data_IF_191124006499
#
_entry.id   IF_191124006499
#
_cell.length_a   1.000
_cell.length_b   1.000
_cell.length_c   1.000
_cell.angle_alpha   90.00
_cell.angle_beta   90.00
_cell.angle_gamma   90.00
#
_symmetry.space_group_name_H-M   'P 1'
#
loop_
_entity.id
_entity.type
_entity.pdbx_description
1 polymer ?
#
# COMPACT_ATOMS: atom_id res chain seq x y z
N UNK A 1 5.89 -11.81 -0.02
CA UNK A 1 7.00 -12.08 0.40
C UNK A 1 7.41 -12.21 -0.68
N UNK A 2 8.08 -11.98 -1.53
CA UNK A 2 9.23 -12.49 -3.00
C UNK A 2 9.56 -13.75 -3.51
N UNK A 3 9.24 -14.76 -3.64
CA UNK A 3 9.77 -16.07 -3.64
C UNK A 3 11.66 -15.63 -3.72
N UNK A 4 12.07 -16.33 -3.23
CA UNK A 4 13.86 -16.46 -2.95
C UNK A 4 14.35 -15.80 -4.58
N UNK A 5 13.91 -16.70 -5.28
CA UNK A 5 14.08 -16.65 -6.81
C UNK A 5 13.90 -15.16 -7.28
N UNK A 6 12.77 -14.24 -6.76
CA UNK A 6 12.05 -13.30 -7.51
C UNK A 6 13.55 -11.92 -7.10
N UNK A 7 13.19 -12.55 -5.14
CA UNK A 7 14.84 -11.38 -4.82
C UNK A 7 15.85 -11.38 -5.28
N UNK A 8 16.26 -12.61 -5.82
CA UNK A 8 17.54 -12.65 -6.41
C UNK A 8 17.61 -12.14 -7.77
N UNK A 9 16.43 -12.28 -8.71
CA UNK A 9 16.19 -11.09 -9.91
C UNK A 9 16.28 -9.97 -9.57
N UNK A 10 15.45 -9.28 -8.31
CA UNK A 10 15.30 -7.83 -8.50
C UNK A 10 17.12 -7.55 -7.59
N UNK A 11 17.93 -8.19 -6.86
CA UNK A 11 19.05 -7.82 -7.01
C UNK A 11 19.68 -7.90 -8.22
N UNK A 12 19.57 -8.74 -8.86
CA UNK A 12 20.17 -8.82 -9.91
C UNK A 12 20.29 -7.50 -11.12
N UNK A 13 18.83 -7.13 -10.94
CA UNK A 13 18.42 -5.97 -12.02
C UNK A 13 19.01 -4.73 -10.92
N UNK A 14 19.18 -4.42 -9.53
CA UNK A 14 19.68 -3.26 -9.27
C UNK A 14 21.14 -3.17 -9.50
N UNK A 15 21.95 -4.60 -9.65
CA UNK A 15 23.36 -4.60 -9.86
C UNK A 15 23.34 -4.29 -11.01
N UNK A 16 22.83 -4.68 -11.98
CA UNK A 16 22.66 -4.19 -13.63
C UNK A 16 22.43 -2.55 -14.04
N UNK A 17 21.42 -2.03 -13.12
CA UNK A 17 21.22 -0.79 -13.33
C UNK A 17 22.79 -0.15 -12.51
N UNK A 18 23.00 -0.71 -11.20
CA UNK A 18 24.43 0.47 -10.74
C UNK A 18 25.48 -0.19 -12.10
N UNK A 19 26.01 -1.45 -12.07
CA UNK A 19 26.81 -1.23 -13.22
C UNK A 19 26.96 -0.48 -14.62
N UNK A 20 25.85 -0.56 -15.18
CA UNK A 20 25.92 0.62 -16.29
C UNK A 20 26.11 1.82 -15.87
N UNK A 21 25.57 2.54 -14.61
CA UNK A 21 25.79 3.57 -14.19
C UNK A 21 26.84 3.85 -14.09
N UNK A 22 28.08 2.98 -12.96
CA UNK A 22 29.27 3.08 -13.13
C UNK A 22 30.03 3.10 -14.28
N UNK A 23 29.49 2.19 -15.03
CA UNK A 23 30.56 2.29 -16.55
C UNK A 23 30.35 3.75 -17.38
N UNK A 24 28.94 4.30 -17.24
CA UNK A 24 28.44 5.36 -17.86
C UNK A 24 29.57 6.75 -17.21
N UNK A 25 29.75 6.75 -15.99
CA UNK A 25 30.86 7.36 -15.05
C UNK A 25 32.38 7.13 -14.76
N UNK A 26 32.70 5.89 -15.84
CA UNK A 26 33.45 6.12 -16.33
C UNK A 26 34.49 4.87 -15.39
N UNK A 27 33.99 4.66 -14.40
CA UNK A 27 34.28 3.25 -13.42
C UNK A 27 33.86 2.01 -13.99
N UNK A 28 34.37 0.80 -12.92
CA UNK A 28 34.11 -0.10 -13.50
C UNK A 28 33.05 -0.97 -13.40
N UNK A 29 32.02 -1.48 -14.41
CA UNK A 29 30.95 -2.03 -14.51
C UNK A 29 30.87 -3.21 -13.35
N UNK A 30 31.90 -4.13 -13.61
CA UNK A 30 31.42 -5.34 -12.16
C UNK A 30 31.74 -4.83 -10.78
N UNK A 31 32.03 -3.68 -10.42
CA UNK A 31 32.19 -3.13 -9.11
C UNK A 31 30.94 -2.83 -8.66
N UNK A 32 30.33 -1.74 -9.35
CA UNK A 32 29.15 -1.20 -9.73
C UNK A 32 28.11 -2.10 -9.55
N UNK A 33 27.98 -3.02 -10.56
CA UNK A 33 27.13 -4.27 -10.05
C UNK A 33 27.25 -5.13 -8.81
N UNK A 34 28.24 -5.40 -8.27
CA UNK A 34 28.35 -6.13 -7.22
C UNK A 34 28.03 -5.19 -6.00
N UNK A 35 28.45 -4.26 -5.87
CA UNK A 35 27.73 -3.09 -4.88
C UNK A 35 26.21 -3.04 -4.99
N UNK A 36 25.90 -2.62 -6.08
CA UNK A 36 23.83 -2.72 -6.04
C UNK A 36 23.65 -3.66 -5.79
N UNK A 37 24.12 -5.07 -6.35
CA UNK A 37 23.70 -6.48 -6.01
C UNK A 37 23.38 -6.54 -4.31
N UNK A 38 24.82 -6.35 -3.47
CA UNK A 38 24.88 -6.56 -2.59
C UNK A 38 23.92 -5.11 -1.47
N UNK A 39 23.39 -4.29 -1.96
CA UNK A 39 22.92 -3.12 -1.33
C UNK A 39 21.85 -3.75 -1.43
N UNK A 40 20.65 -3.80 -2.24
CA UNK A 40 19.69 -4.65 -2.87
C UNK A 40 19.33 -5.88 -1.83
N UNK A 41 20.40 -6.47 -2.01
CA UNK A 41 20.43 -7.76 -0.68
C UNK A 41 20.05 -7.58 0.50
N UNK A 42 20.52 -6.69 0.86
CA UNK A 42 20.52 -6.03 2.07
C UNK A 42 19.65 -5.54 2.19
N UNK A 43 18.83 -4.57 1.65
CA UNK A 43 18.02 -3.96 2.03
C UNK A 43 16.55 -4.92 1.87
N UNK A 44 16.54 -6.16 0.90
CA UNK A 44 15.35 -7.39 1.35
C UNK A 44 15.65 -8.08 2.20
N UNK A 45 16.85 -8.20 3.02
CA UNK A 45 16.62 -8.52 4.46
C UNK A 45 16.08 -7.66 5.49
N UNK A 46 17.38 -6.47 5.89
CA UNK A 46 16.06 -5.10 6.55
C UNK A 46 14.66 -5.50 6.60
N UNK A 47 14.02 -5.50 5.30
CA UNK A 47 12.61 -5.78 5.20
C UNK A 47 12.77 -6.53 5.82
N UNK A 48 12.70 -7.84 5.57
CA UNK A 48 12.54 -9.23 6.60
C UNK A 48 12.05 -9.23 7.75
N UNK A 49 13.55 -8.47 8.51
CA UNK A 49 13.54 -8.72 9.98
C UNK A 49 13.01 -7.10 10.16
N UNK A 50 12.40 -6.57 9.86
CA UNK A 50 11.36 -5.26 9.86
C UNK A 50 12.06 -4.36 10.50
N UNK A 51 13.57 -4.06 10.42
CA UNK A 51 14.81 -2.44 10.35
C UNK A 51 13.74 -1.43 10.10
N UNK A 52 14.44 -0.20 11.09
CA UNK A 52 13.90 1.00 11.32
C UNK A 52 14.50 1.54 9.66
N UNK A 53 14.05 2.56 9.40
CA UNK A 53 14.50 3.39 8.10
C UNK A 53 15.95 3.76 7.95
N UNK A 54 16.37 4.13 8.95
CA UNK A 54 17.67 4.75 9.00
C UNK A 54 18.76 3.87 9.20
N UNK A 55 18.49 2.54 10.08
CA UNK A 55 19.15 1.43 9.77
C UNK A 55 19.29 1.24 8.35
N UNK A 56 17.97 0.66 8.09
CA UNK A 56 18.04 0.28 6.62
C UNK A 56 19.20 0.61 5.71
N UNK A 57 18.90 2.20 5.70
CA UNK A 57 19.67 3.18 4.44
C UNK A 57 21.05 2.89 5.19
N UNK A 58 21.69 3.07 6.58
CA UNK A 58 22.90 3.11 6.85
C UNK A 58 23.29 1.72 6.24
N UNK A 59 22.88 0.09 6.66
CA UNK A 59 22.99 -0.78 6.06
C UNK A 59 23.43 -1.04 4.60
N UNK A 60 22.42 -0.84 3.51
CA UNK A 60 23.05 -0.21 2.63
C UNK A 60 23.97 0.79 1.91
N UNK A 61 24.40 2.01 2.94
CA UNK A 61 25.47 2.58 2.38
C UNK A 61 26.45 1.21 3.13
N UNK A 62 26.84 1.08 4.08
CA UNK A 62 27.85 0.45 4.80
C UNK A 62 27.99 -0.91 3.56
N UNK A 63 27.12 -1.57 3.52
CA UNK A 63 26.93 -2.81 2.20
C UNK A 63 27.88 -2.43 1.09
N UNK A 64 27.41 -1.31 -0.19
CA UNK A 64 27.66 -0.34 -1.08
C UNK A 64 29.31 -0.18 -0.78
N UNK A 65 29.82 0.51 0.55
CA UNK A 65 31.05 0.68 0.63
C UNK A 65 31.96 -0.11 0.71
N UNK A 66 31.60 -1.19 1.58
CA UNK A 66 32.71 -2.15 1.65
C UNK A 66 32.81 -3.04 0.64
N UNK A 67 31.53 -3.47 0.01
CA UNK A 67 32.07 -3.83 -1.39
C UNK A 67 32.64 -3.28 -2.64
N UNK A 68 32.45 -2.01 -2.70
CA UNK A 68 33.28 -1.38 -3.28
C UNK A 68 34.64 -1.38 -3.48
N UNK A 69 35.01 -1.04 -1.69
CA UNK A 69 36.00 -0.66 -1.49
C UNK A 69 37.11 -2.00 -1.69
N UNK A 70 36.37 -3.30 -1.36
CA UNK A 70 36.96 -4.52 -1.39
C UNK A 70 37.41 -4.93 -2.79
N UNK A 71 36.62 -4.38 -3.85
CA UNK A 71 36.92 -4.22 -5.37
C UNK A 71 37.88 -3.52 -5.47
N UNK A 72 38.56 -2.65 -4.62
CA UNK A 72 39.43 -1.72 -4.96
C UNK A 72 38.81 -0.24 -5.80
N UNK A 73 37.95 -0.11 -5.46
CA UNK A 73 37.43 0.82 -5.38
C UNK A 73 37.03 2.32 -4.48
N UNK A 74 36.33 3.22 -4.56
CA UNK A 74 36.08 3.84 -3.83
C UNK A 74 34.70 3.79 -2.90
N UNK A 75 35.12 3.86 -1.24
CA UNK A 75 34.29 3.29 -0.46
C UNK A 75 33.41 4.56 -0.30
N UNK A 76 33.50 5.98 -0.42
CA UNK A 76 32.09 6.82 -0.81
C UNK A 76 31.20 6.37 -1.80
N UNK A 77 31.75 6.37 -2.67
CA UNK A 77 30.94 6.27 -4.38
C UNK A 77 30.00 4.93 -4.11
N UNK A 78 30.83 3.82 -3.55
CA UNK A 78 29.93 2.64 -2.49
C UNK A 78 29.05 2.86 -1.96
N UNK A 79 29.62 3.45 -0.80
CA UNK A 79 28.16 3.92 0.11
C UNK A 79 27.35 4.70 -0.36
N UNK A 80 27.44 5.78 -1.51
CA UNK A 80 26.11 6.70 -2.10
C UNK A 80 24.91 5.44 -2.88
N UNK A 81 26.01 4.92 -3.60
CA UNK A 81 25.10 3.83 -4.37
C UNK A 81 24.19 3.12 -3.76
N UNK A 82 24.71 2.50 -2.35
CA UNK A 82 24.05 1.15 -1.80
C UNK A 82 23.03 2.07 -1.10
N UNK A 83 22.99 3.16 -0.75
CA UNK A 83 21.92 4.12 -0.18
C UNK A 83 20.92 4.41 -1.02
N UNK A 84 21.48 4.98 -2.32
CA UNK A 84 20.39 5.39 -3.13
C UNK A 84 19.67 4.05 -3.58
N UNK A 85 20.02 2.50 -3.73
CA UNK A 85 19.22 1.49 -3.94
C UNK A 85 18.71 1.08 -3.09
N UNK A 86 19.26 1.08 -1.57
CA UNK A 86 18.19 0.67 -0.54
C UNK A 86 17.01 1.23 -0.37
N UNK A 87 17.28 2.90 -0.54
CA UNK A 87 16.27 4.06 -0.51
C UNK A 87 15.17 3.95 -1.64
N UNK A 88 15.26 3.88 -2.78
CA UNK A 88 14.50 3.01 -3.92
C UNK A 88 13.88 1.67 -3.50
N UNK A 89 14.91 0.52 -3.30
CA UNK A 89 13.94 -0.39 -2.41
C UNK A 89 12.79 0.05 -1.59
N UNK A 90 13.74 0.72 -0.69
CA UNK A 90 12.74 0.93 0.88
C UNK A 90 11.44 1.49 0.49
N UNK A 91 11.73 2.50 -0.36
CA UNK A 91 10.75 3.78 -0.81
C UNK A 91 9.31 2.48 -1.66
N UNK A 92 9.50 1.50 -2.27
CA UNK A 92 8.57 1.10 -2.88
C UNK A 92 7.73 -0.05 -1.72
N UNK A 93 8.82 -0.31 -0.25
CA UNK A 93 8.36 -1.65 0.26
C UNK A 93 7.53 -0.78 1.50
N UNK A 94 8.02 0.75 1.89
CA UNK A 94 7.07 1.41 2.62
C UNK A 94 5.61 1.55 2.21
N UNK A 95 5.70 1.12 0.96
CA UNK A 95 3.89 1.72 0.80
C UNK A 95 3.15 0.24 0.86
N UNK A 96 4.00 -0.75 0.46
CA UNK A 96 3.65 -2.54 0.73
C UNK A 96 3.65 -2.87 2.22
N UNK A 97 4.50 -2.62 3.24
CA UNK A 97 4.24 -2.48 4.48
C UNK A 97 2.97 -1.48 4.91
N UNK A 98 2.61 -0.11 4.74
CA UNK A 98 2.00 0.44 4.84
C UNK A 98 0.42 -0.17 4.36
N UNK A 99 0.28 -0.47 3.34
CA UNK A 99 -1.02 -1.39 2.35
C UNK A 99 -1.21 -2.62 3.26
N UNK A 100 -0.43 -3.65 3.84
CA UNK A 100 -0.37 -4.54 4.16
C UNK A 100 -0.69 -4.39 5.76
N UNK A 101 -0.62 -2.96 6.54
CA UNK A 101 -1.05 -2.87 7.75
C UNK A 101 -3.20 -2.65 7.71
N UNK A 102 -3.21 -1.74 6.72
CA UNK A 102 -4.31 -1.60 6.58
C UNK A 102 -5.02 -2.54 5.74
N UNK A 103 -4.43 -3.61 5.01
CA UNK A 103 -5.25 -4.58 4.98
C UNK A 103 -5.33 -5.67 5.78
N UNK A 104 -4.44 -5.65 6.81
CA UNK A 104 -4.29 -6.55 8.39
C UNK A 104 -5.47 -5.87 8.99
N UNK A 105 -5.49 -4.89 9.30
CA UNK A 105 -6.42 -4.01 9.96
C UNK A 105 -7.35 -4.32 9.55
N UNK A 106 -8.01 -4.52 7.96
CA UNK A 106 -8.90 -4.53 7.88
C UNK A 106 -10.01 -5.97 8.01
N UNK A 107 -8.69 -6.77 7.83
CA UNK A 107 -9.71 -8.18 8.39
C UNK A 107 -9.83 -8.43 9.86
N UNK A 108 -9.04 -7.99 10.62
CA UNK A 108 -8.94 -8.07 12.03
C UNK A 108 -10.23 -7.21 12.65
N UNK A 109 -10.53 -6.33 11.69
CA UNK A 109 -11.41 -5.49 12.68
C UNK A 109 -12.99 -5.40 11.89
N UNK A 110 -12.69 -6.02 11.14
CA UNK A 110 -14.49 -6.62 10.22
C UNK A 110 -14.82 -7.71 10.21
N UNK A 111 -14.04 -8.74 10.54
CA UNK A 111 -14.13 -10.00 10.57
C UNK A 111 -13.95 -11.12 12.05
N UNK A 112 -15.08 -11.79 12.49
CA UNK A 112 -15.13 -12.74 13.46
C UNK A 112 -13.88 -13.42 13.50
N UNK A 113 -13.25 -14.04 14.55
CA UNK A 113 -12.60 -15.59 14.38
C UNK A 113 -12.80 -16.60 13.65
N UNK A 114 -14.01 -16.72 13.11
CA UNK A 114 -14.61 -17.82 12.51
C UNK A 114 -14.50 -17.64 10.57
N UNK A 115 -14.13 -15.90 10.63
CA UNK A 115 -14.14 -15.54 9.37
C UNK A 115 -15.44 -14.99 9.17
N UNK A 116 -16.59 -14.79 9.89
CA UNK A 116 -17.46 -14.33 8.82
C UNK A 116 -17.24 -12.61 9.52
N UNK A 117 -18.10 -12.22 8.23
CA UNK A 117 -18.30 -10.51 8.72
C UNK A 117 -19.11 -10.40 9.52
N UNK A 118 -18.74 -8.86 10.23
CA UNK A 118 -19.28 -8.08 11.37
C UNK A 118 -20.34 -7.70 10.75
N UNK A 119 -21.35 -7.49 10.93
CA UNK A 119 -22.68 -6.89 10.69
C UNK A 119 -22.48 -5.34 10.60
N UNK A 120 -22.85 -4.66 9.56
CA UNK A 120 -22.69 -3.48 9.79
C UNK A 120 -23.47 -2.67 10.59
N UNK A 121 -24.39 -2.71 11.22
CA UNK A 121 -24.68 -2.21 12.31
C UNK A 121 -24.19 -2.47 13.83
N UNK A 122 -23.87 -3.79 13.39
CA UNK A 122 -22.88 -4.12 15.00
C UNK A 122 -21.40 -3.36 15.49
N UNK A 123 -20.93 -3.51 13.35
CA UNK A 123 -19.41 -2.86 13.90
C UNK A 123 -19.88 -1.01 13.99
N UNK A 124 -21.17 -0.61 13.91
CA UNK A 124 -21.57 0.72 13.87
C UNK A 124 -21.50 0.83 15.79
N UNK A 125 -22.10 0.36 16.64
CA UNK A 125 -22.74 -0.08 17.29
C UNK A 125 -21.63 -0.14 18.40
N UNK A 126 -20.77 -0.95 18.44
CA UNK A 126 -19.19 -0.81 18.33
C UNK A 126 -18.38 0.14 18.58
N UNK A 127 -18.42 1.07 17.47
CA UNK A 127 -17.31 1.89 17.44
C UNK A 127 -17.97 3.06 18.32
N UNK A 128 -19.61 3.34 18.33
CA UNK A 128 -20.48 4.12 19.25
C UNK A 128 -20.33 5.51 18.76
N UNK A 129 -20.91 6.83 19.34
CA UNK A 129 -20.75 8.22 19.09
C UNK A 129 -21.90 8.39 18.27
N UNK A 130 -21.92 9.35 16.84
CA UNK A 130 -22.71 9.39 15.85
C UNK A 130 -22.64 8.17 15.23
N UNK A 131 -21.96 6.80 15.17
CA UNK A 131 -22.08 5.51 14.01
C UNK A 131 -23.52 5.07 14.95
N UNK A 132 -24.17 5.30 15.94
CA UNK A 132 -25.54 4.47 16.65
C UNK A 132 -26.27 5.33 16.17
N UNK A 133 -25.99 6.60 15.64
CA UNK A 133 -27.50 6.74 14.99
C UNK A 133 -27.51 6.43 13.54
N UNK A 134 -26.98 5.90 12.89
CA UNK A 134 -27.21 5.08 11.84
C UNK A 134 -26.89 3.78 11.24
N UNK A 135 -26.70 3.55 12.50
CA UNK A 135 -26.98 2.10 12.59
C UNK A 135 -27.30 0.94 11.95
N UNK A 136 -28.90 1.10 12.31
CA UNK A 136 -30.09 0.46 11.86
C UNK A 136 -30.30 0.81 9.58
N UNK A 137 -29.75 2.30 9.52
CA UNK A 137 -29.73 2.26 8.05
C UNK A 137 -28.47 2.06 6.95
N UNK A 138 -27.71 1.35 7.89
CA UNK A 138 -26.61 1.19 7.02
C UNK A 138 -26.58 -0.35 6.41
N UNK A 139 -26.51 0.19 5.05
CA UNK A 139 -26.59 -1.20 3.98
C UNK A 139 -25.16 -1.68 3.19
N UNK A 140 -24.72 -0.46 2.98
CA UNK A 140 -23.15 -0.03 2.53
C UNK A 140 -22.30 -0.12 3.48
N UNK A 141 -21.56 -0.73 4.22
CA UNK A 141 -20.62 -0.86 4.79
C UNK A 141 -18.62 -0.60 4.75
N UNK A 142 -18.97 -0.49 3.31
CA UNK A 142 -17.19 -0.50 2.73
C UNK A 142 -16.45 0.22 3.17
N UNK A 143 -16.71 2.03 2.62
CA UNK A 143 -16.02 3.15 3.68
C UNK A 143 -16.13 3.41 5.29
N UNK A 144 -17.16 2.52 5.60
CA UNK A 144 -16.95 2.60 7.51
C UNK A 144 -16.13 1.61 7.45
N UNK A 145 -16.05 0.52 7.11
CA UNK A 145 -14.63 -0.64 7.41
C UNK A 145 -13.31 -0.09 6.64
N UNK A 146 -13.21 0.51 5.92
CA UNK A 146 -11.65 1.27 5.53
C UNK A 146 -11.43 2.18 6.70
N UNK A 147 -12.20 2.83 6.86
CA UNK A 147 -11.96 3.76 8.08
C UNK A 147 -11.68 3.25 9.40
N UNK A 148 -12.43 2.20 9.55
CA UNK A 148 -11.82 1.08 10.78
C UNK A 148 -10.42 0.50 10.67
N UNK A 149 -10.16 0.09 9.50
CA UNK A 149 -8.96 -0.21 8.73
C UNK A 149 -7.72 0.65 8.77
N UNK A 150 -8.21 2.17 8.38
CA UNK A 150 -7.52 3.39 8.32
C UNK A 150 -7.05 3.70 9.62
N UNK A 151 -8.16 3.69 10.39
CA UNK A 151 -7.68 4.68 11.77
C UNK A 151 -6.95 3.05 12.80
N UNK A 152 -7.29 2.16 12.71
CA UNK A 152 -6.20 0.91 12.93
C UNK A 152 -4.46 0.69 12.60
N UNK A 153 -4.77 1.26 11.98
CA UNK A 153 -2.99 1.23 10.97
C UNK A 153 -2.19 2.48 11.21
N UNK A 154 -2.59 3.43 11.70
CA UNK A 154 -2.28 4.59 12.28
C UNK A 154 -2.28 5.72 11.00
N UNK A 155 -3.68 6.07 10.34
CA UNK A 155 -4.04 6.73 9.19
C UNK A 155 -4.90 7.30 10.00
N UNK A 156 -4.97 7.73 11.05
CA UNK A 156 -6.20 9.27 11.39
C UNK A 156 -7.09 9.60 10.55
N UNK A 157 -8.32 9.37 10.54
CA UNK A 157 -9.52 10.16 9.65
C UNK A 157 -9.57 11.44 10.39
N UNK A 158 -8.57 12.98 10.03
CA UNK A 158 -9.30 13.99 10.59
C UNK A 158 -10.90 14.12 10.49
N UNK A 159 -11.19 14.85 11.48
CA UNK A 159 -12.31 15.81 11.63
C UNK A 159 -12.72 16.60 10.77
N UNK A 160 -12.14 17.13 9.90
CA UNK A 160 -12.65 18.06 8.77
C UNK A 160 -12.48 16.90 7.47
N UNK A 161 -12.69 16.02 7.57
CA UNK A 161 -12.68 14.84 6.33
C UNK A 161 -14.35 14.90 5.95
N UNK A 162 -14.79 15.48 4.72
CA UNK A 162 -16.21 15.23 4.04
C UNK A 162 -16.60 13.72 4.75
N UNK A 163 -18.17 14.35 5.30
CA UNK A 163 -18.50 13.55 5.38
C UNK A 163 -18.20 12.29 6.98
N UNK A 164 -17.14 13.01 7.47
CA UNK A 164 -16.05 12.35 8.99
C UNK A 164 -17.86 12.70 10.31
N UNK A 165 -17.74 11.68 10.68
CA UNK A 165 -18.86 11.33 11.90
C UNK A 165 -17.90 11.04 13.10
N UNK A 166 -18.24 11.43 14.04
CA UNK A 166 -17.46 10.81 16.03
C UNK A 166 -17.81 9.66 16.14
N UNK A 167 -16.70 8.84 16.40
CA UNK A 167 -16.98 7.37 17.22
C UNK A 167 -16.75 7.44 18.70
N UNK A 168 -17.27 7.05 19.38
CA UNK A 168 -17.34 6.86 20.83
C UNK A 168 -15.82 6.66 21.61
N UNK A 169 -14.65 6.22 20.59
CA UNK A 169 -13.42 6.91 20.90
C UNK A 169 -12.60 7.81 20.79
N UNK A 170 -13.55 8.68 20.26
CA UNK A 170 -12.97 10.19 19.60
C UNK A 170 -12.48 10.46 17.77
N UNK A 171 -12.51 8.83 17.93
CA UNK A 171 -11.88 9.16 16.25
C UNK A 171 -12.68 9.24 15.44
N UNK A 172 -12.40 9.65 13.76
CA UNK A 172 -13.53 10.26 12.88
C UNK A 172 -13.58 9.04 12.27
N UNK A 173 -15.06 8.93 11.29
CA UNK A 173 -15.16 7.57 10.77
C UNK A 173 -15.62 8.03 9.09
N UNK A 174 -15.68 8.18 7.68
CA UNK A 174 -16.34 7.84 6.79
C UNK A 174 -17.22 6.88 6.42
N UNK A 175 -18.67 6.82 6.43
CA UNK A 175 -19.26 5.86 5.82
C UNK A 175 -19.74 5.55 4.40
N UNK A 176 -19.64 6.92 3.90
CA UNK A 176 -19.90 7.14 2.20
C UNK A 176 -18.64 6.78 1.28
N UNK A 177 -18.63 5.73 0.29
CA UNK A 177 -17.98 5.75 -0.34
C UNK A 177 -17.28 6.72 -1.51
N UNK A 178 -18.00 7.50 -1.86
CA UNK A 178 -17.91 8.91 -2.18
C UNK A 178 -16.69 9.87 -1.49
N UNK A 179 -17.27 9.81 -0.51
CA UNK A 179 -16.76 10.70 0.07
C UNK A 179 -15.50 10.42 0.94
N UNK A 180 -15.44 9.14 1.42
CA UNK A 180 -13.65 8.04 1.95
C UNK A 180 -12.69 8.21 0.44
N UNK A 181 -13.43 8.30 -0.86
CA UNK A 181 -12.31 8.79 -2.14
C UNK A 181 -11.95 9.83 -2.41
N UNK A 182 -12.59 11.25 -2.01
CA UNK A 182 -12.33 12.64 -1.53
C UNK A 182 -11.51 12.48 -0.81
N UNK A 183 -11.63 12.01 0.58
CA UNK A 183 -10.62 11.67 1.69
C UNK A 183 -9.26 11.44 1.11
N UNK A 184 -9.39 9.92 0.49
CA UNK A 184 -8.09 8.95 -0.35
C UNK A 184 -7.41 10.33 -1.17
N UNK A 185 -7.91 10.90 -1.77
CA UNK A 185 -7.44 11.32 -2.93
C UNK A 185 -6.85 12.76 -2.70
N UNK A 186 -6.94 13.38 -1.22
CA UNK A 186 -5.87 14.18 -0.53
C UNK A 186 -5.02 13.88 0.03
N UNK A 187 -4.88 12.37 0.34
CA UNK A 187 -3.77 11.84 0.99
C UNK A 187 -2.81 10.26 0.72
N UNK A 188 -3.51 10.02 -0.59
CA UNK A 188 -2.89 9.07 -1.22
C UNK A 188 -2.98 9.60 -2.92
N UNK A 189 -1.65 9.23 -3.95
CA UNK A 189 -1.54 9.36 -5.22
C UNK A 189 -2.53 8.38 -5.69
N UNK A 190 -3.46 8.95 -6.93
CA UNK A 190 -4.22 8.68 -7.92
C UNK A 190 -3.32 7.86 -8.76
N UNK A 191 -3.17 6.77 -8.78
CA UNK A 191 -2.18 6.09 -9.43
C UNK A 191 -2.80 6.01 -10.89
N UNK A 192 -3.90 5.43 -11.39
CA UNK A 192 -4.85 5.20 -12.71
C UNK A 192 -5.88 4.83 -12.73
N UNK A 193 -6.96 5.00 -13.72
CA UNK A 193 -8.07 4.39 -13.66
C UNK A 193 -7.48 3.30 -14.95
N UNK A 194 -8.43 2.33 -14.33
CA UNK A 194 -8.57 1.14 -15.29
C UNK A 194 -9.88 0.49 -15.25
N UNK A 195 -10.26 -0.43 -16.15
CA UNK A 195 -11.06 -1.01 -16.80
C UNK A 195 -10.78 -2.53 -16.52
N UNK A 196 -10.17 -2.81 -16.27
CA UNK A 196 -9.97 -4.05 -15.58
C UNK A 196 -8.65 -4.54 -14.40
N UNK A 197 -9.75 -4.55 -13.18
CA UNK A 197 -8.92 -4.22 -12.07
C UNK A 197 -8.31 -5.41 -11.20
N UNK A 198 -8.62 -6.85 -12.18
CA UNK A 198 -7.83 -8.10 -11.59
C UNK A 198 -6.57 -8.11 -12.00
N UNK A 199 -5.91 -7.08 -12.56
CA UNK A 199 -4.46 -7.03 -12.60
C UNK A 199 -3.75 -6.08 -11.61
N UNK A 200 -4.53 -6.01 -10.12
CA UNK A 200 -4.28 -4.96 -9.61
C UNK A 200 -3.72 -5.72 -8.34
N UNK A 201 -2.53 -5.62 -7.79
CA UNK A 201 -1.96 -6.40 -6.87
C UNK A 201 -2.13 -5.94 -5.70
N UNK A 202 -1.87 -4.72 -5.46
CA UNK A 202 -1.43 -3.75 -4.05
C UNK A 202 -2.23 -2.38 -4.65
N UNK A 203 -3.36 -2.34 -4.14
CA UNK A 203 -3.87 -0.63 -3.92
C UNK A 203 -5.11 -0.69 -2.75
N UNK A 204 -5.60 0.72 -2.40
CA UNK A 204 -7.38 0.91 -2.14
C UNK A 204 -7.81 1.14 -3.46
N UNK A 205 -8.64 0.41 -3.93
CA UNK A 205 -9.60 0.81 -5.32
C UNK A 205 -11.10 1.41 -4.61
N UNK A 206 -11.21 2.14 -5.36
CA UNK A 206 -12.72 2.70 -5.49
C UNK A 206 -13.44 2.44 -6.87
N UNK A 207 -14.42 1.76 -6.86
CA UNK A 207 -15.06 1.35 -7.80
C UNK A 207 -16.30 2.43 -8.19
N UNK A 208 -16.20 2.81 -9.06
CA UNK A 208 -17.88 4.04 -9.39
C UNK A 208 -18.42 3.39 -10.48
N UNK A 209 -19.22 3.04 -10.31
CA UNK A 209 -20.17 2.51 -11.88
C UNK A 209 -20.85 3.67 -12.33
N UNK A 210 -21.32 3.74 -13.52
CA UNK A 210 -22.05 4.48 -13.94
C UNK A 210 -23.02 4.23 -14.05
N UNK A 211 -24.36 4.95 -13.47
CA UNK A 211 -25.46 4.88 -13.51
C UNK A 211 -26.34 4.32 -12.10
N UNK A 212 -27.26 4.06 -12.22
CA UNK A 212 -28.60 3.03 -11.09
C UNK A 212 -28.33 1.84 -10.95
N UNK A 213 -27.93 1.46 -9.31
CA UNK A 213 -28.17 0.09 -9.66
C UNK A 213 -29.46 -0.20 -8.39
N UNK A 214 -30.21 -0.78 -9.24
CA UNK A 214 -31.69 -1.17 -8.07
C UNK A 214 -32.52 -0.04 -7.89
N UNK A 215 -32.49 0.77 -8.87
CA UNK A 215 -33.06 2.06 -8.89
C UNK A 215 -32.47 3.22 -7.41
N UNK A 216 -31.54 2.60 -7.15
CA UNK A 216 -31.09 3.58 -5.99
C UNK A 216 -29.66 4.41 -6.25
N UNK A 217 -29.53 5.77 -6.27
CA UNK A 217 -27.73 5.77 -6.54
C UNK A 217 -27.12 5.69 -5.70
N UNK A 218 -25.88 4.83 -6.74
CA UNK A 218 -24.40 4.00 -6.33
C UNK A 218 -24.00 5.06 -5.70
N UNK A 219 -23.58 5.33 -4.54
CA UNK A 219 -22.24 5.80 -3.71
C UNK A 219 -20.84 4.88 -4.42
N UNK A 220 -21.08 4.39 -4.67
CA UNK A 220 -19.42 3.28 -5.31
C UNK A 220 -19.14 2.38 -4.19
N UNK A 221 -18.52 1.40 -4.65
CA UNK A 221 -17.48 0.23 -3.63
C UNK A 221 -16.06 0.65 -2.99
N UNK A 222 -15.71 0.46 -1.81
CA UNK A 222 -14.11 0.97 -2.07
C UNK A 222 -13.59 -0.31 -0.82
N UNK A 223 -12.48 -0.68 -1.55
CA UNK A 223 -11.92 -2.36 -0.89
C UNK A 223 -10.31 -1.90 -0.66
N UNK A 224 -9.50 -2.78 -0.35
CA UNK A 224 -8.37 -2.80 -0.22
C UNK A 224 -8.02 -4.34 -0.69
N UNK A 225 -7.01 -4.34 -1.78
CA UNK A 225 -6.16 -5.52 -2.46
C UNK A 225 -4.68 -4.99 -2.05
N UNK A 226 -4.00 -6.53 -1.34
CA UNK A 226 -3.08 -7.28 -0.99
C UNK A 226 -2.53 -7.74 -1.59
N UNK A 227 -1.52 -8.46 -2.56
CA UNK A 227 -1.35 -9.68 -3.11
C UNK A 227 -2.16 -10.12 -3.81
N UNK A 228 -2.92 -9.31 -4.68
CA UNK A 228 -4.32 -10.03 -5.33
C UNK A 228 -5.28 -10.68 -4.66
N UNK A 229 -5.06 -10.04 -3.30
CA UNK A 229 -6.15 -10.37 -2.42
C UNK A 229 -7.33 -9.38 -2.15
N UNK A 230 -8.28 -9.71 -1.84
CA UNK A 230 -9.51 -8.54 -1.60
C UNK A 230 -9.78 -8.55 -0.59
N UNK A 231 -9.74 -7.43 0.32
CA UNK A 231 -9.96 -7.59 1.67
C UNK A 231 -11.87 -7.75 2.23
N UNK A 232 -12.44 -7.54 1.35
CA UNK A 232 -14.02 -7.59 1.42
C UNK A 232 -14.53 -9.01 1.12
N UNK A 233 -13.36 -9.52 0.28
CA UNK A 233 -14.09 -10.80 -0.56
C UNK A 233 -15.06 -10.73 -1.30
N UNK A 234 -15.45 -10.15 -1.81
CA UNK A 234 -15.98 -9.19 -3.19
C UNK A 234 -14.89 -8.73 -4.37
N UNK A 235 -14.74 -10.03 -5.35
CA UNK A 235 -13.85 -9.59 -6.18
C UNK A 235 -15.01 -8.31 -7.20
N UNK A 236 -14.33 -7.58 -8.62
CA UNK A 236 -14.67 -6.95 -9.00
C UNK A 236 -15.71 -7.07 -9.90
N UNK A 237 -16.08 -8.65 -10.02
CA UNK A 237 -17.05 -9.03 -11.34
C UNK A 237 -18.11 -9.12 -10.41
N UNK A 238 -18.14 -9.29 -9.38
CA UNK A 238 -19.40 -9.47 -8.30
C UNK A 238 -20.33 -8.55 -7.14
N UNK A 239 -19.29 -7.43 -7.65
CA UNK A 239 -20.32 -6.13 -6.79
C UNK A 239 -21.21 -5.61 -8.14
N UNK A 240 -21.20 -5.47 -9.25
CA UNK A 240 -21.98 -4.94 -9.56
C UNK A 240 -22.62 -5.55 -10.79
N UNK A 241 -22.03 -7.32 -10.65
CA UNK A 241 -23.07 -7.81 -12.03
C UNK A 241 -22.52 -7.61 -13.25
N UNK A 242 -21.86 -6.95 -13.56
CA UNK A 242 -21.01 -6.97 -14.97
C UNK A 242 -21.39 -5.72 -15.37
N UNK A 243 -22.14 -4.58 -15.01
CA UNK A 243 -22.19 -3.21 -16.07
C UNK A 243 -20.79 -2.62 -15.00
N UNK A 244 -20.70 -1.75 -15.92
CA UNK A 244 -19.12 -0.46 -16.83
C UNK A 244 -19.28 0.00 -15.48
N UNK A 245 -18.13 0.12 -14.96
CA UNK A 245 -17.66 0.36 -13.46
C UNK A 245 -15.82 0.96 -13.82
N UNK A 246 -15.86 2.44 -13.39
CA UNK A 246 -14.60 2.99 -13.41
C UNK A 246 -13.85 2.55 -12.17
N UNK A 247 -12.80 2.15 -12.34
CA UNK A 247 -12.26 1.92 -10.83
C UNK A 247 -11.12 3.05 -10.83
N UNK A 248 -10.89 3.28 -9.69
CA UNK A 248 -9.65 4.47 -9.17
C UNK A 248 -8.67 3.68 -8.22
N UNK A 249 -7.86 3.43 -8.45
CA UNK A 249 -6.30 3.03 -7.90
C UNK A 249 -6.00 4.13 -6.90
N UNK A 250 -5.70 4.22 -6.11
CA UNK A 250 -4.88 4.71 -4.74
C UNK A 250 -3.82 3.70 -4.07
N UNK A 251 -2.16 4.89 -4.86
CA UNK A 251 -1.06 4.11 -4.19
C UNK A 251 -0.37 5.37 -3.95
N UNK A 252 0.06 4.89 -3.03
CA UNK A 252 1.16 5.98 -2.26
C UNK A 252 1.82 6.39 -2.60
N UNK A 253 2.95 5.50 -4.07
CA UNK A 253 4.01 5.10 -5.10
C UNK A 253 3.31 5.82 -5.72
N UNK A 254 3.64 6.33 -6.59
CA UNK A 254 4.92 6.60 -8.21
C UNK A 254 4.84 8.04 -8.01
N UNK A 255 6.10 8.32 -7.44
CA UNK A 255 7.00 9.20 -7.62
C UNK A 255 8.03 9.49 -9.03
N UNK A 256 7.90 8.04 -9.68
CA UNK A 256 8.68 7.66 -10.91
C UNK A 256 7.56 7.48 -12.31
N UNK A 257 6.97 8.56 -13.14
CA UNK A 257 7.69 8.66 -14.41
C UNK A 257 8.86 9.11 -15.05
#
# INVERSE_FOLDING_TARGET
SGTFGGEILRAGAHGLASGVTSALSGENFGRGFASGFASSAMGSFGSYVDMNDGLMLASGAAMGGLTEWALGGDFLSGALNGMIVVGMNHMQHIDDKKLRRIYKAYLRENYYSDGKKIPAATLCRTIGGELTEVAEGIENSCALRLSVALNNSGYDIPSTAVGAKLGGGGKYYIISAKAMQKHLSGQFTKVCTVTNAERVKNAIIYQYPDGIWAGQPITGHIDVVYRKQWASHYGISNYYGGAPHYNYIYHQTDLFH
#
